data_IF_912597986345
#
_entry.id   IF_912597986345
#
_cell.length_a   1.000
_cell.length_b   1.000
_cell.length_c   1.000
_cell.angle_alpha   90.00
_cell.angle_beta   90.00
_cell.angle_gamma   90.00
#
_symmetry.space_group_name_H-M   'P 1'
#
loop_
_entity.id
_entity.type
_entity.pdbx_description
1 polymer ?
#
# COMPACT_ATOMS: atom_id res chain seq x y z
N UNK A 1 26.18 -16.37 -3.72
CA UNK A 1 24.85 -18.01 -3.80
C UNK A 1 24.24 -17.34 -2.13
N UNK A 2 23.61 -16.78 -1.93
CA UNK A 2 23.23 -16.74 -0.34
C UNK A 2 21.25 -17.16 -0.64
N UNK A 3 20.80 -18.19 -0.53
CA UNK A 3 19.42 -18.65 -1.30
C UNK A 3 18.90 -18.09 0.02
N UNK A 4 17.93 -16.79 -0.59
CA UNK A 4 17.07 -16.02 -0.29
C UNK A 4 15.65 -16.91 0.50
N UNK A 5 15.92 -17.08 1.95
CA UNK A 5 14.53 -17.67 2.46
C UNK A 5 13.45 -16.99 2.75
N UNK A 6 12.76 -17.48 1.20
CA UNK A 6 11.73 -16.24 1.03
C UNK A 6 10.33 -17.46 1.57
N UNK A 7 8.95 -16.54 1.23
CA UNK A 7 8.09 -17.18 1.90
C UNK A 7 7.58 -18.33 1.44
N UNK A 8 8.30 -19.06 0.50
CA UNK A 8 7.77 -20.45 -0.16
C UNK A 8 8.55 -21.62 0.75
N UNK A 9 9.97 -21.61 1.26
CA UNK A 9 10.87 -21.84 1.78
C UNK A 9 10.36 -21.94 3.28
N UNK A 10 9.97 -20.93 4.02
CA UNK A 10 8.91 -20.57 4.41
C UNK A 10 7.96 -21.55 5.15
N UNK A 11 6.96 -21.64 4.19
CA UNK A 11 5.81 -22.36 3.97
C UNK A 11 6.16 -23.67 4.10
N UNK A 12 7.24 -24.25 3.11
CA UNK A 12 7.40 -25.90 2.94
C UNK A 12 7.81 -26.17 4.83
N UNK A 13 8.57 -25.84 5.50
CA UNK A 13 9.30 -26.09 6.71
C UNK A 13 8.24 -25.92 8.19
N UNK A 14 7.22 -25.08 7.62
CA UNK A 14 6.00 -25.22 8.62
C UNK A 14 5.37 -26.26 8.21
N UNK A 15 5.38 -26.47 7.32
CA UNK A 15 4.22 -28.02 6.61
C UNK A 15 4.85 -28.94 7.17
N UNK A 16 6.09 -28.79 6.91
CA UNK A 16 6.84 -30.08 7.54
C UNK A 16 6.88 -30.47 9.25
N UNK A 17 6.87 -28.79 9.70
CA UNK A 17 6.80 -29.13 11.29
C UNK A 17 5.31 -29.67 11.67
N UNK A 18 4.14 -28.74 11.15
CA UNK A 18 3.11 -29.40 11.48
C UNK A 18 2.67 -30.79 11.62
N UNK A 19 3.52 -31.51 10.17
CA UNK A 19 3.18 -33.47 9.81
C UNK A 19 3.82 -33.90 11.08
N UNK A 20 5.24 -33.41 11.63
CA UNK A 20 5.94 -33.95 12.53
C UNK A 20 4.94 -33.84 14.05
N UNK A 21 4.62 -32.77 14.15
CA UNK A 21 3.95 -32.57 15.27
C UNK A 21 2.24 -33.50 15.50
N UNK A 22 1.76 -34.05 14.34
CA UNK A 22 0.75 -34.44 14.39
C UNK A 22 1.33 -36.02 14.57
N UNK A 23 2.45 -36.59 13.97
CA UNK A 23 3.02 -37.79 14.01
C UNK A 23 3.85 -38.16 15.44
N UNK A 24 4.18 -36.99 16.28
CA UNK A 24 4.29 -37.35 17.79
C UNK A 24 3.38 -37.23 18.32
N UNK A 25 1.81 -37.07 18.34
CA UNK A 25 0.94 -36.60 19.12
C UNK A 25 0.14 -37.94 19.22
N UNK A 26 0.18 -39.16 18.30
CA UNK A 26 0.12 -40.51 18.40
C UNK A 26 1.03 -41.56 18.74
N UNK A 27 2.59 -41.00 18.73
CA UNK A 27 3.82 -42.12 18.80
C UNK A 27 4.65 -41.62 20.66
N UNK A 28 4.22 -39.97 20.89
CA UNK A 28 4.36 -39.41 22.05
C UNK A 28 3.23 -39.26 23.29
N UNK A 29 2.82 -39.75 23.74
CA UNK A 29 0.99 -39.67 24.57
C UNK A 29 1.87 -38.61 25.53
N UNK A 30 3.41 -38.78 25.98
CA UNK A 30 3.25 -38.00 27.40
C UNK A 30 3.81 -36.43 27.12
N UNK A 31 3.93 -35.98 25.95
CA UNK A 31 3.74 -34.93 25.31
C UNK A 31 2.75 -34.18 24.65
N UNK A 32 1.17 -34.87 24.90
CA UNK A 32 0.62 -34.81 24.10
C UNK A 32 0.11 -33.41 23.99
N UNK A 33 -0.12 -32.64 25.40
CA UNK A 33 -0.59 -31.06 25.45
C UNK A 33 0.12 -30.14 24.89
N UNK A 34 2.00 -30.63 25.55
CA UNK A 34 2.78 -29.69 24.51
C UNK A 34 2.61 -29.50 23.14
N UNK A 35 2.31 -30.76 21.86
CA UNK A 35 2.38 -31.17 20.93
C UNK A 35 1.08 -30.12 21.03
N UNK A 36 -0.21 -30.34 21.33
CA UNK A 36 -1.55 -29.39 20.84
C UNK A 36 -1.06 -28.16 21.40
N UNK A 37 -0.61 -27.66 22.24
CA UNK A 37 -0.35 -25.83 21.89
C UNK A 37 0.76 -25.55 20.90
N UNK A 38 2.02 -26.66 20.69
CA UNK A 38 2.60 -25.76 19.37
C UNK A 38 1.79 -26.29 18.10
N UNK A 39 1.14 -26.83 18.16
CA UNK A 39 0.49 -27.50 16.82
C UNK A 39 -0.33 -25.85 16.53
N UNK A 40 -1.29 -25.00 17.31
CA UNK A 40 -2.06 -24.04 17.39
C UNK A 40 -1.31 -22.79 17.01
N UNK A 41 -0.08 -22.57 17.53
CA UNK A 41 0.89 -22.08 17.38
C UNK A 41 1.65 -21.63 15.97
N UNK A 42 1.77 -23.26 15.30
CA UNK A 42 2.28 -23.56 14.11
C UNK A 42 1.12 -23.53 13.26
N UNK A 43 0.04 -23.72 12.94
CA UNK A 43 -1.04 -23.10 12.67
C UNK A 43 -1.45 -22.26 12.54
N UNK A 44 -1.32 -21.40 12.96
CA UNK A 44 -1.13 -19.69 13.16
C UNK A 44 -0.30 -19.34 12.66
N UNK A 45 0.97 -19.46 12.33
CA UNK A 45 1.83 -19.03 11.16
C UNK A 45 1.77 -19.65 9.95
N UNK A 46 1.14 -21.13 9.95
CA UNK A 46 1.06 -21.79 8.37
C UNK A 46 -0.28 -20.02 7.81
N UNK A 47 -1.10 -20.33 8.52
CA UNK A 47 -2.39 -18.70 8.08
C UNK A 47 -1.19 -17.81 7.55
N UNK A 48 -0.71 -17.50 8.51
CA UNK A 48 0.25 -15.76 7.73
C UNK A 48 1.10 -16.02 6.79
N UNK A 49 1.78 -17.11 6.53
CA UNK A 49 2.71 -17.21 5.26
C UNK A 49 1.70 -16.98 4.35
N UNK A 50 0.73 -18.15 4.10
CA UNK A 50 -0.20 -18.49 3.21
C UNK A 50 -0.52 -16.80 2.66
N UNK A 51 -0.83 -16.20 3.42
CA UNK A 51 -1.37 -15.00 2.61
C UNK A 51 -0.33 -14.07 2.65
N UNK A 52 0.83 -14.41 3.26
CA UNK A 52 1.74 -13.17 2.85
C UNK A 52 2.57 -14.03 1.50
N UNK A 53 1.87 -15.10 0.82
CA UNK A 53 2.13 -15.58 -0.17
C UNK A 53 1.61 -15.17 -1.72
N UNK A 54 0.28 -14.88 -1.10
CA UNK A 54 -0.98 -14.50 -1.86
C UNK A 54 -0.65 -12.81 -2.35
N UNK A 55 -0.51 -12.42 -1.35
CA UNK A 55 -0.06 -11.25 -1.77
C UNK A 55 1.53 -10.37 -2.58
N UNK A 56 2.52 -11.10 -2.70
CA UNK A 56 3.81 -11.72 -2.98
C UNK A 56 3.81 -11.38 -4.17
N UNK A 57 2.85 -12.42 -4.83
CA UNK A 57 2.57 -12.53 -6.15
C UNK A 57 1.79 -11.55 -7.33
N UNK A 58 0.83 -10.67 -6.15
CA UNK A 58 0.50 -10.16 -6.59
C UNK A 58 1.24 -8.28 -6.73
N UNK A 59 2.28 -8.54 -5.97
CA UNK A 59 2.86 -6.96 -5.71
C UNK A 59 4.41 -6.77 -6.95
N UNK A 60 4.41 -7.96 -8.02
CA UNK A 60 5.75 -8.25 -8.35
C UNK A 60 6.29 -7.26 -9.00
N UNK A 61 6.91 -6.02 -8.34
CA UNK A 61 7.98 -4.97 -9.36
C UNK A 61 9.47 -4.60 -7.74
N UNK A 62 9.90 -4.42 -8.99
CA UNK A 62 11.26 -3.99 -8.31
C UNK A 62 12.07 -4.32 -7.01
N UNK A 63 12.63 -4.73 -6.88
CA UNK A 63 13.54 -5.20 -5.38
C UNK A 63 14.35 -3.61 -5.13
N UNK A 64 13.63 -2.65 -3.89
CA UNK A 64 14.50 -2.21 -3.41
C UNK A 64 15.45 -2.60 -2.29
N UNK A 65 17.22 -2.97 -1.72
CA UNK A 65 17.87 -3.68 -1.37
C UNK A 65 18.09 -1.86 -0.57
N UNK A 66 17.14 -1.97 0.80
CA UNK A 66 17.41 -0.89 1.68
C UNK A 66 18.22 -1.78 2.86
N UNK A 67 18.37 -1.02 3.79
CA UNK A 67 18.86 -1.50 5.66
C UNK A 67 17.62 -2.12 5.68
N UNK A 68 16.51 -1.86 5.67
CA UNK A 68 15.24 -2.61 6.40
C UNK A 68 15.18 -4.35 5.76
N UNK A 69 15.63 -4.70 4.37
CA UNK A 69 15.79 -5.62 3.94
C UNK A 69 16.74 -6.39 4.46
N UNK A 70 17.93 -6.17 5.35
CA UNK A 70 19.28 -6.74 5.72
C UNK A 70 18.30 -7.23 6.90
N UNK A 71 17.65 -6.25 7.92
CA UNK A 71 17.06 -6.70 9.10
C UNK A 71 16.11 -8.17 9.02
N UNK A 72 14.71 -7.85 7.72
CA UNK A 72 13.79 -8.91 7.73
C UNK A 72 14.73 -10.26 7.26
N UNK A 73 15.69 -10.61 6.45
CA UNK A 73 16.20 -11.56 6.11
C UNK A 73 17.02 -12.27 7.77
N UNK A 74 17.36 -11.18 8.42
CA UNK A 74 17.81 -11.93 9.68
C UNK A 74 16.83 -12.78 10.34
N UNK A 75 15.54 -11.48 10.74
CA UNK A 75 14.37 -11.98 11.39
C UNK A 75 13.54 -13.58 10.50
N UNK A 76 13.87 -13.56 9.76
CA UNK A 76 13.48 -14.67 8.70
C UNK A 76 14.71 -16.06 8.62
N UNK A 77 15.96 -15.77 8.84
CA UNK A 77 16.56 -16.80 9.14
C UNK A 77 16.46 -17.31 10.37
N UNK A 78 16.44 -16.76 11.49
CA UNK A 78 16.23 -16.99 13.15
C UNK A 78 14.69 -17.76 13.36
N UNK A 79 13.90 -17.46 12.42
CA UNK A 79 12.41 -18.32 12.04
C UNK A 79 12.93 -19.81 11.69
N UNK A 80 13.68 -19.99 10.84
CA UNK A 80 14.42 -21.00 9.98
C UNK A 80 14.44 -21.90 10.68
N UNK A 81 15.63 -21.41 11.77
CA UNK A 81 16.41 -22.63 12.31
C UNK A 81 15.10 -22.36 13.74
N UNK A 82 14.52 -21.92 14.28
CA UNK A 82 13.56 -22.12 15.15
C UNK A 82 12.76 -23.63 14.54
N UNK A 83 12.01 -23.33 13.60
CA UNK A 83 11.01 -24.39 12.96
C UNK A 83 12.09 -25.44 12.67
N UNK A 84 13.25 -25.05 12.55
CA UNK A 84 13.94 -26.69 12.30
C UNK A 84 14.19 -27.37 13.61
N UNK A 85 14.66 -26.43 14.21
CA UNK A 85 15.04 -27.08 15.82
C UNK A 85 13.51 -27.67 16.17
N UNK A 86 12.67 -26.81 15.86
CA UNK A 86 11.56 -27.79 16.31
C UNK A 86 11.02 -28.94 15.89
N UNK A 87 11.27 -29.09 14.34
CA UNK A 87 11.19 -30.80 14.13
C UNK A 87 12.28 -31.31 14.59
N UNK A 88 13.60 -31.32 14.88
CA UNK A 88 14.87 -32.20 15.51
C UNK A 88 14.08 -32.22 17.09
N UNK A 89 13.67 -31.12 17.79
CA UNK A 89 12.71 -31.60 19.05
C UNK A 89 11.70 -32.78 19.20
N UNK A 90 10.92 -32.45 18.42
CA UNK A 90 9.66 -33.59 18.20
C UNK A 90 10.09 -35.01 17.85
N UNK A 91 11.23 -35.21 17.04
CA UNK A 91 11.93 -36.69 16.49
C UNK A 91 12.50 -37.32 17.95
N UNK A 92 13.20 -36.01 18.63
CA UNK A 92 13.49 -36.72 19.84
C UNK A 92 12.44 -36.98 21.45
N UNK A 93 11.76 -36.69 20.72
CA UNK A 93 10.22 -36.61 21.92
C UNK A 93 9.78 -37.91 21.92
N UNK A 94 9.49 -38.18 20.17
CA UNK A 94 9.26 -39.48 19.69
C UNK A 94 9.78 -40.85 19.82
N UNK A 95 11.19 -40.71 20.32
CA UNK A 95 11.93 -41.77 20.21
C UNK A 95 12.25 -42.03 21.84
N UNK A 96 11.82 -41.23 22.86
CA UNK A 96 11.58 -41.24 24.07
C UNK A 96 11.36 -42.79 25.14
N UNK A 97 11.88 -43.09 25.38
CA UNK A 97 11.55 -44.46 26.56
C UNK A 97 10.40 -43.55 27.03
N UNK A 98 9.05 -44.58 27.56
CA UNK A 98 7.73 -43.66 28.32
C UNK A 98 8.84 -43.57 30.34
N UNK A 99 9.21 -44.32 30.66
CA UNK A 99 9.68 -44.60 31.53
C UNK A 99 11.12 -43.45 32.31
N UNK A 100 11.68 -42.47 31.37
CA UNK A 100 12.48 -41.68 32.01
C UNK A 100 11.78 -40.41 31.99
N UNK A 101 11.16 -40.42 33.03
CA UNK A 101 10.57 -38.94 33.90
C UNK A 101 11.38 -37.76 33.68
N UNK A 102 12.19 -37.66 34.21
CA UNK A 102 13.25 -36.76 34.14
C UNK A 102 13.62 -35.95 32.94
N UNK A 103 13.98 -36.99 32.01
CA UNK A 103 13.86 -36.42 30.33
C UNK A 103 12.78 -35.78 29.99
N UNK A 104 11.14 -36.70 30.31
CA UNK A 104 10.17 -35.68 29.39
C UNK A 104 10.26 -34.87 30.43
N UNK A 105 10.23 -34.36 31.44
CA UNK A 105 9.84 -32.89 32.06
C UNK A 105 10.85 -31.74 31.12
N UNK A 106 12.48 -32.49 31.10
CA UNK A 106 13.14 -31.57 30.36
C UNK A 106 12.97 -31.35 29.11
N UNK A 107 12.51 -32.21 28.48
CA UNK A 107 11.97 -32.40 26.90
C UNK A 107 11.01 -31.51 26.56
N UNK A 108 9.76 -31.44 27.80
CA UNK A 108 8.32 -30.47 27.93
C UNK A 108 9.09 -29.09 28.06
N UNK A 109 10.15 -28.87 28.50
CA UNK A 109 10.30 -27.21 29.11
C UNK A 109 10.82 -26.66 27.43
N UNK A 110 11.63 -27.54 26.63
CA UNK A 110 12.16 -27.31 25.57
C UNK A 110 10.91 -27.17 24.85
N UNK A 111 9.98 -27.93 24.68
CA UNK A 111 8.89 -27.55 23.62
C UNK A 111 8.10 -26.34 24.07
N UNK A 112 8.16 -26.22 25.66
CA UNK A 112 7.38 -24.72 25.82
C UNK A 112 7.88 -23.50 25.72
N UNK A 113 9.49 -23.60 25.34
CA UNK A 113 10.43 -22.80 25.20
C UNK A 113 9.68 -22.07 23.70
N UNK A 114 10.16 -23.49 22.97
CA UNK A 114 9.72 -23.44 21.46
C UNK A 114 8.78 -22.66 21.17
N UNK A 115 7.45 -23.09 21.45
CA UNK A 115 6.46 -22.65 21.36
C UNK A 115 6.45 -21.23 22.05
N UNK A 116 6.78 -20.73 22.52
CA UNK A 116 6.69 -19.29 23.08
C UNK A 116 8.01 -18.74 22.46
N UNK A 117 9.10 -18.94 21.78
CA UNK A 117 9.39 -18.38 20.46
C UNK A 117 9.01 -17.92 19.26
N UNK A 118 8.36 -19.23 19.06
CA UNK A 118 7.19 -19.23 17.57
C UNK A 118 6.29 -17.89 17.72
N UNK A 119 5.31 -17.81 19.20
CA UNK A 119 4.42 -16.93 19.25
C UNK A 119 5.07 -15.92 19.45
N UNK A 120 6.11 -15.18 19.71
CA UNK A 120 7.22 -13.93 20.17
C UNK A 120 6.76 -13.61 18.92
N UNK A 121 7.45 -14.61 17.65
CA UNK A 121 7.56 -14.25 16.56
C UNK A 121 6.38 -13.61 15.68
N UNK A 122 5.29 -14.83 16.05
CA UNK A 122 3.94 -14.33 15.27
C UNK A 122 2.93 -12.85 15.82
N UNK A 123 3.67 -12.81 17.08
CA UNK A 123 2.48 -11.44 18.27
C UNK A 123 3.67 -10.24 18.01
N UNK A 124 4.81 -10.34 18.19
CA UNK A 124 5.87 -9.24 18.21
C UNK A 124 6.45 -8.73 17.28
N UNK A 125 7.33 -9.48 16.47
CA UNK A 125 8.78 -9.81 15.32
C UNK A 125 7.63 -8.99 14.01
N UNK A 126 6.03 -9.62 13.85
CA UNK A 126 5.55 -9.42 12.82
C UNK A 126 4.86 -8.26 13.25
N UNK A 127 3.92 -7.81 14.02
CA UNK A 127 3.49 -6.54 14.46
C UNK A 127 4.35 -5.38 14.87
N UNK A 128 5.81 -5.34 14.95
CA UNK A 128 6.52 -4.47 14.80
C UNK A 128 6.81 -4.26 13.30
N UNK A 129 7.07 -4.93 12.35
CA UNK A 129 7.46 -5.22 11.03
C UNK A 129 5.96 -4.44 10.17
N UNK A 130 4.64 -4.70 10.80
CA UNK A 130 3.98 -4.35 10.13
C UNK A 130 3.47 -2.68 10.81
N UNK A 131 4.06 -2.58 11.95
CA UNK A 131 3.98 -1.01 12.36
C UNK A 131 4.67 -0.40 11.67
N UNK A 132 6.03 -0.45 10.94
CA UNK A 132 6.56 -0.10 10.09
C UNK A 132 6.78 0.45 8.50
N UNK A 133 6.14 -1.13 7.86
CA UNK A 133 5.81 -1.10 6.86
C UNK A 133 4.22 0.43 6.81
N UNK A 134 3.40 0.14 7.78
CA UNK A 134 2.88 1.06 7.53
C UNK A 134 2.59 2.84 7.66
N UNK A 135 3.82 2.66 8.68
CA UNK A 135 4.37 4.12 8.50
C UNK A 135 5.26 3.95 7.24
N UNK A 136 5.83 3.58 6.88
CA UNK A 136 6.17 3.92 5.33
C UNK A 136 5.35 4.15 4.64
N UNK A 137 4.03 2.85 4.67
CA UNK A 137 3.10 3.59 3.43
C UNK A 137 2.74 4.69 3.53
N UNK A 138 2.00 5.37 4.64
CA UNK A 138 1.62 6.83 4.75
C UNK A 138 2.69 7.75 4.95
N UNK A 139 3.71 7.48 5.20
CA UNK A 139 4.96 8.62 4.72
C UNK A 139 4.86 8.74 3.33
N UNK A 140 4.94 7.39 2.03
CA UNK A 140 4.68 7.53 0.89
C UNK A 140 3.49 8.21 0.68
N UNK A 141 2.15 7.99 0.89
CA UNK A 141 1.36 8.22 0.89
C UNK A 141 1.06 10.20 0.71
N UNK A 142 1.72 10.32 1.96
CA UNK A 142 2.12 11.74 1.83
C UNK A 142 2.55 12.86 1.20
N UNK A 143 3.90 11.94 0.92
CA UNK A 143 4.31 12.77 -0.82
C UNK A 143 3.79 12.39 -2.04
N UNK A 144 3.16 11.29 -1.75
CA UNK A 144 1.86 11.09 -3.41
C UNK A 144 1.00 12.11 -3.44
N UNK A 145 0.77 12.81 -2.03
CA UNK A 145 -0.32 13.87 -1.74
C UNK A 145 0.40 15.02 -2.18
N UNK A 146 1.50 14.73 -1.36
CA UNK A 146 2.21 16.49 -2.16
C UNK A 146 2.67 16.85 -2.98
N UNK A 147 3.06 15.65 -3.93
CA UNK A 147 3.31 15.83 -5.66
C UNK A 147 1.83 16.29 -6.04
N UNK A 148 0.68 15.49 -6.14
CA UNK A 148 -0.55 15.93 -7.10
C UNK A 148 -0.81 16.92 -6.09
N UNK A 149 -0.71 17.21 -5.46
CA UNK A 149 -1.42 18.71 -5.07
C UNK A 149 -0.59 19.94 -5.65
N UNK A 150 0.84 19.47 -5.84
CA UNK A 150 1.96 20.47 -6.27
C UNK A 150 1.61 20.51 -8.31
N UNK A 151 1.60 19.62 -8.69
CA UNK A 151 0.94 19.35 -9.74
C UNK A 151 -0.80 19.87 -10.28
N UNK A 152 -1.52 20.30 -9.24
CA UNK A 152 -2.84 20.37 -9.59
C UNK A 152 -2.12 22.29 -9.41
N UNK A 153 -1.12 22.73 -8.60
CA UNK A 153 -0.79 23.82 -8.38
C UNK A 153 -0.28 24.54 -9.95
N UNK A 154 0.45 23.71 -10.35
CA UNK A 154 1.49 23.58 -11.96
C UNK A 154 0.58 23.45 -12.91
N UNK A 155 -0.58 23.12 -12.80
CA UNK A 155 -1.72 23.11 -13.88
C UNK A 155 -2.26 24.75 -14.10
N UNK A 156 -2.49 25.29 -12.71
CA UNK A 156 -1.95 26.94 -13.36
C UNK A 156 -0.98 27.76 -13.15
N UNK A 157 0.14 26.63 -13.30
CA UNK A 157 1.79 27.29 -13.48
C UNK A 157 2.44 26.57 -14.90
N UNK A 158 1.67 26.01 -15.59
CA UNK A 158 2.21 26.08 -16.95
C UNK A 158 2.74 27.61 -17.14
N UNK A 159 4.08 27.75 -17.07
CA UNK A 159 4.84 28.78 -18.20
C UNK A 159 4.65 28.42 -19.22
N UNK A 160 3.29 28.27 -19.76
CA UNK A 160 2.54 28.67 -21.28
C UNK A 160 2.46 30.17 -20.72
N UNK A 161 3.86 31.19 -21.27
CA UNK A 161 3.73 32.42 -21.63
C UNK A 161 2.27 32.74 -21.78
N UNK A 162 1.62 32.91 -20.58
CA UNK A 162 0.23 33.55 -21.03
C UNK A 162 1.05 34.89 -21.19
N UNK A 163 0.72 35.17 -22.49
CA UNK A 163 0.33 36.62 -23.37
C UNK A 163 -0.65 37.56 -22.81
N UNK A 164 -0.88 37.55 -21.64
CA UNK A 164 -1.75 38.58 -21.51
C UNK A 164 -1.45 39.59 -22.58
N UNK A 165 -1.73 39.48 -23.93
CA UNK A 165 -1.59 40.26 -24.79
C UNK A 165 -3.16 41.27 -24.52
N UNK A 166 -2.66 42.23 -23.60
CA UNK A 166 -4.15 43.41 -23.18
C UNK A 166 -4.37 43.65 -24.75
N UNK A 167 -3.70 43.23 -25.87
CA UNK A 167 -4.43 43.63 -27.00
C UNK A 167 -5.80 42.75 -27.27
N UNK A 168 -6.97 43.39 -27.73
CA UNK A 168 -7.73 43.11 -28.29
C UNK A 168 -8.35 42.04 -28.94
N UNK A 169 -8.25 40.80 -28.96
CA UNK A 169 -8.49 39.59 -29.76
C UNK A 169 -8.83 40.32 -31.43
N UNK A 170 -8.49 39.71 -32.61
CA UNK A 170 -8.28 40.07 -33.65
C UNK A 170 -10.05 39.31 -34.06
N UNK A 171 -11.40 39.91 -34.67
CA UNK A 171 -12.18 39.33 -35.18
C UNK A 171 -11.94 38.60 -36.83
N UNK A 172 -12.84 37.62 -36.60
CA UNK A 172 -12.42 36.82 -37.82
C UNK A 172 -12.95 37.14 -38.79
N UNK A 173 -12.69 37.46 -40.40
CA UNK A 173 -13.16 37.49 -41.41
C UNK A 173 -14.79 37.54 -41.52
N UNK A 174 -15.31 36.53 -40.83
CA UNK A 174 -16.96 36.11 -41.48
C UNK A 174 -17.00 35.88 -39.30
N UNK A 175 -18.36 36.58 -39.36
CA UNK A 175 -19.01 36.33 -38.00
C UNK A 175 -20.42 36.14 -38.55
N UNK A 176 -21.01 34.75 -37.98
CA UNK A 176 -22.84 35.11 -37.97
C UNK A 176 -22.94 35.01 -36.53
N UNK A 177 -24.77 35.08 -36.63
CA UNK A 177 -25.29 35.16 -35.64
C UNK A 177 -24.82 35.66 -34.23
N UNK A 178 -24.19 37.05 -34.44
CA UNK A 178 -23.98 37.96 -33.26
C UNK A 178 -24.89 39.39 -33.48
N UNK A 179 -25.77 39.46 -33.94
CA UNK A 179 -25.96 40.41 -33.94
C UNK A 179 -27.23 40.96 -32.77
N UNK A 180 -27.83 39.74 -32.51
CA UNK A 180 -28.90 40.23 -31.40
C UNK A 180 -28.35 39.98 -30.14
N UNK A 181 -27.38 39.28 -30.09
CA UNK A 181 -26.70 39.14 -28.27
C UNK A 181 -25.77 40.70 -28.63
N UNK A 182 -25.16 41.13 -29.47
CA UNK A 182 -24.83 42.28 -29.07
C UNK A 182 -25.64 43.67 -29.29
N UNK A 183 -26.22 43.68 -29.06
CA UNK A 183 -27.80 45.22 -29.23
C UNK A 183 -28.10 44.49 -28.15
N UNK A 184 -28.15 43.37 -27.71
CA UNK A 184 -28.86 43.33 -26.21
C UNK A 184 -27.63 43.76 -25.23
N UNK A 185 -26.96 43.50 -25.24
CA UNK A 185 -25.48 43.29 -24.37
C UNK A 185 -25.39 45.10 -24.64
N UNK A 186 -25.66 45.87 -25.48
CA UNK A 186 -25.33 47.21 -25.70
C UNK A 186 -26.89 47.98 -25.13
N UNK A 187 -27.75 47.47 -25.06
CA UNK A 187 -29.13 48.03 -24.49
C UNK A 187 -29.00 48.20 -23.08
N UNK A 188 -28.38 46.86 -22.83
CA UNK A 188 -27.98 46.51 -21.00
C UNK A 188 -26.95 47.81 -20.41
N UNK A 189 -25.92 48.14 -21.33
CA UNK A 189 -25.01 48.86 -20.71
C UNK A 189 -25.11 50.11 -21.07
N UNK A 190 -26.10 50.73 -21.94
CA UNK A 190 -26.52 52.34 -22.26
C UNK A 190 -27.69 52.10 -21.41
N UNK A 191 -28.59 51.59 -21.19
CA UNK A 191 -30.05 51.79 -20.76
C UNK A 191 -30.34 51.41 -19.54
N UNK A 192 -29.70 50.16 -18.85
CA UNK A 192 -29.97 49.43 -17.82
C UNK A 192 -29.19 49.77 -16.59
N UNK A 193 -28.29 51.53 -16.74
CA UNK A 193 -27.75 51.87 -15.55
C UNK A 193 -26.83 50.58 -14.84
N UNK A 194 -26.38 49.65 -15.35
CA UNK A 194 -25.71 48.40 -14.89
C UNK A 194 -24.21 48.94 -15.36
N UNK A 195 -23.16 49.01 -14.31
CA UNK A 195 -21.78 49.14 -14.22
C UNK A 195 -20.64 47.45 -14.87
N UNK A 196 -21.63 46.63 -14.30
CA UNK A 196 -20.81 45.49 -14.76
C UNK A 196 -21.77 44.32 -15.41
N UNK A 197 -21.05 43.68 -16.61
CA UNK A 197 -22.25 42.77 -17.24
C UNK A 197 -21.27 41.34 -17.22
N UNK A 198 -21.76 40.04 -16.74
CA UNK A 198 -21.00 38.95 -17.18
C UNK A 198 -21.83 37.61 -18.05
N UNK A 199 -20.89 37.68 -18.93
CA UNK A 199 -21.06 37.05 -20.20
C UNK A 199 -20.64 35.35 -19.94
N UNK A 200 -21.57 34.46 -19.37
CA UNK A 200 -21.28 32.99 -18.98
C UNK A 200 -21.84 31.65 -20.08
N UNK A 201 -20.89 31.43 -20.50
CA UNK A 201 -21.23 30.35 -21.42
C UNK A 201 -20.19 29.16 -21.29
N UNK A 202 -20.03 28.02 -21.95
CA UNK A 202 -18.99 26.60 -21.85
C UNK A 202 -17.80 27.34 -22.85
N UNK A 203 -16.75 26.79 -22.91
CA UNK A 203 -15.63 26.71 -23.32
C UNK A 203 -16.12 27.07 -25.46
N UNK A 204 -15.41 27.59 -25.67
CA UNK A 204 -15.49 27.50 -27.64
C UNK A 204 -16.74 28.20 -27.86
N UNK A 205 -17.91 29.10 -26.83
CA UNK A 205 -19.06 29.49 -27.00
C UNK A 205 -19.00 30.78 -27.68
N UNK A 206 -18.04 31.31 -28.24
CA UNK A 206 -17.78 32.86 -28.35
C UNK A 206 -17.70 33.82 -27.80
N UNK A 207 -18.00 33.22 -26.31
CA UNK A 207 -17.75 35.04 -25.74
C UNK A 207 -17.06 36.01 -25.80
N UNK A 208 -15.63 35.70 -25.74
CA UNK A 208 -14.68 36.37 -26.06
C UNK A 208 -14.98 37.33 -27.57
N UNK A 209 -15.18 36.85 -27.95
CA UNK A 209 -15.97 37.16 -30.04
C UNK A 209 -17.04 38.08 -29.57
N UNK A 210 -18.05 38.07 -28.83
CA UNK A 210 -18.60 38.80 -28.76
C UNK A 210 -18.37 40.24 -27.80
N UNK A 211 -17.73 40.02 -26.98
CA UNK A 211 -17.25 41.13 -26.00
C UNK A 211 -16.33 41.93 -27.35
N UNK A 212 -15.34 41.67 -27.74
CA UNK A 212 -14.30 41.80 -28.63
C UNK A 212 -15.48 42.84 -29.81
N UNK A 213 -16.18 41.81 -29.86
CA UNK A 213 -17.30 42.89 -31.14
C UNK A 213 -17.96 43.78 -30.68
N UNK A 214 -18.61 44.55 -29.39
CA UNK A 214 -19.36 45.03 -28.37
C UNK A 214 -18.24 46.24 -28.42
N UNK A 215 -16.70 46.09 -28.17
CA UNK A 215 -16.09 47.19 -27.82
C UNK A 215 -15.27 47.47 -28.84
N UNK A 216 -15.73 47.14 -30.17
CA UNK A 216 -15.60 48.14 -31.78
C UNK A 216 -16.99 48.70 -31.86
N UNK A 217 -17.85 48.66 -30.95
CA UNK A 217 -19.18 49.08 -31.52
C UNK A 217 -19.04 50.88 -30.88
N UNK A 218 -19.13 51.89 -31.95
CA UNK A 218 -19.27 53.24 -31.84
C UNK A 218 -20.04 53.84 -30.94
N UNK A 219 -21.13 53.28 -30.39
CA UNK A 219 -22.14 53.76 -29.11
C UNK A 219 -21.68 53.34 -28.19
N UNK A 220 -20.70 52.57 -28.24
CA UNK A 220 -20.64 52.10 -26.29
C UNK A 220 -19.31 52.24 -26.30
N UNK A 221 -18.22 53.21 -27.16
CA UNK A 221 -17.47 54.19 -27.11
C UNK A 221 -17.60 55.24 -26.38
#
# INVERSE_FOLDING_TARGET
MSDFVNGVIVGAIVAELLKAILEGKETAMNFRDCFHRLQKTVETLQIAVEEVKRLDEELRDNKLDDKATVQRRENMTELVDCLEHGKHLINKCSKLPNWKIWKRHMYAKKLMKLDAQLLRFASMNMQAEIWVDTKQMMADAKRLYKEFSSLSMKSTSRSGMFIYSNSMPQLPSKIVGLSVPVEELKRKLLFDNVSVIGVCAPGGCGKTTLAAKLCRDDKVQ
#
